data_IF_003287099397
#
_entry.id   IF_003287099397
#
_cell.length_a   1.000
_cell.length_b   1.000
_cell.length_c   1.000
_cell.angle_alpha   90.00
_cell.angle_beta   90.00
_cell.angle_gamma   90.00
#
_symmetry.space_group_name_H-M   'P 1'
#
loop_
_entity.id
_entity.type
_entity.pdbx_description
1 polymer ?
#
# COMPACT_ATOMS: atom_id res chain seq x y z
N UNK A 1 21.08 -0.22 9.16
CA UNK A 1 20.19 -0.50 8.20
C UNK A 1 20.92 -0.25 6.57
N UNK A 2 21.06 -0.10 5.47
CA UNK A 2 21.70 0.11 4.30
C UNK A 2 20.87 0.41 3.22
N UNK A 3 21.50 1.07 2.43
CA UNK A 3 20.59 1.60 1.72
C UNK A 3 20.33 0.37 0.35
N UNK A 4 19.08 0.02 -0.16
CA UNK A 4 18.39 -0.43 -1.58
C UNK A 4 19.61 -0.89 -2.58
N UNK A 5 20.06 -1.48 -2.60
CA UNK A 5 20.59 -2.34 -4.47
C UNK A 5 19.40 -1.73 -5.75
N UNK A 6 20.54 -1.58 -6.55
CA UNK A 6 19.63 -0.84 -8.07
C UNK A 6 18.65 -1.98 -8.34
N UNK A 7 18.75 -3.22 -8.20
CA UNK A 7 17.50 -4.50 -8.33
C UNK A 7 16.64 -3.77 -7.32
N UNK A 8 16.51 -3.75 -5.95
CA UNK A 8 15.78 -4.05 -4.77
C UNK A 8 14.86 -2.71 -4.97
N UNK A 9 16.08 -1.70 -5.44
CA UNK A 9 15.27 -0.38 -5.58
C UNK A 9 14.10 -0.15 -6.67
N UNK A 10 14.34 -0.46 -8.22
CA UNK A 10 13.90 -1.23 -9.41
C UNK A 10 12.68 -2.15 -9.00
N UNK A 11 12.86 -3.39 -7.83
CA UNK A 11 11.75 -3.89 -7.86
C UNK A 11 10.45 -3.23 -6.90
N UNK A 12 11.08 -2.36 -6.03
CA UNK A 12 9.93 -1.38 -5.26
C UNK A 12 9.53 -0.46 -6.10
N UNK A 13 10.16 -0.21 -6.86
CA UNK A 13 9.26 1.06 -8.00
C UNK A 13 8.58 0.18 -8.53
N UNK A 14 8.88 -0.65 -9.60
CA UNK A 14 7.70 -1.29 -10.26
C UNK A 14 6.36 -2.07 -9.58
N UNK A 15 6.64 -2.16 -8.26
CA UNK A 15 5.36 -2.29 -7.31
C UNK A 15 4.58 -1.22 -7.01
N UNK A 16 5.23 0.14 -6.46
CA UNK A 16 4.87 0.94 -6.64
C UNK A 16 4.02 1.48 -7.67
N UNK A 17 4.93 1.79 -8.67
CA UNK A 17 4.03 2.57 -10.22
C UNK A 17 2.93 1.61 -10.72
N UNK A 18 2.69 0.19 -10.01
CA UNK A 18 0.86 -0.68 -9.99
C UNK A 18 -0.07 0.15 -9.39
N UNK A 19 0.24 1.10 -8.43
CA UNK A 19 -0.47 1.74 -7.70
C UNK A 19 -0.74 3.63 -7.87
N UNK A 20 0.38 4.16 -7.78
CA UNK A 20 0.81 5.56 -7.97
C UNK A 20 1.06 5.83 -9.48
N UNK A 21 1.68 5.20 -10.50
CA UNK A 21 2.00 5.37 -11.47
C UNK A 21 3.42 6.34 -11.54
N UNK A 22 3.49 7.64 -12.24
CA UNK A 22 4.16 8.18 -12.36
C UNK A 22 4.45 9.16 -10.78
N UNK A 23 3.53 8.60 -10.45
CA UNK A 23 3.37 9.95 -9.13
C UNK A 23 4.53 9.20 -8.11
N UNK A 24 5.00 8.20 -8.11
CA UNK A 24 6.40 7.95 -7.22
C UNK A 24 7.56 9.00 -7.23
N UNK A 25 7.68 9.93 -8.19
CA UNK A 25 8.64 11.21 -7.69
C UNK A 25 8.25 12.04 -6.45
N UNK A 26 6.70 11.76 -6.68
CA UNK A 26 5.76 12.99 -5.04
C UNK A 26 6.39 12.61 -3.58
N UNK A 27 6.85 11.11 -3.67
CA UNK A 27 7.66 10.19 -2.28
C UNK A 27 8.39 10.68 -2.42
N UNK A 28 9.66 10.70 -2.92
CA UNK A 28 10.98 10.99 -2.73
C UNK A 28 11.11 12.98 -2.59
N UNK A 29 10.68 13.37 -3.65
CA UNK A 29 10.57 14.54 -3.22
C UNK A 29 9.47 15.51 -2.85
N UNK A 30 9.51 15.81 -1.58
CA UNK A 30 8.10 16.28 -0.64
C UNK A 30 8.42 18.00 -0.78
N UNK A 31 7.67 18.86 -1.68
CA UNK A 31 7.93 20.38 -1.71
C UNK A 31 7.61 20.51 -0.04
N UNK A 32 9.26 21.24 0.46
CA UNK A 32 8.91 21.71 1.31
C UNK A 32 9.69 20.99 2.73
N UNK A 33 9.54 20.36 2.42
CA UNK A 33 9.77 18.99 3.67
C UNK A 33 11.35 18.46 3.71
N UNK A 34 12.09 17.58 4.50
CA UNK A 34 12.84 16.94 4.51
C UNK A 34 13.12 15.42 3.13
N UNK A 35 14.54 15.52 2.73
CA UNK A 35 14.53 14.84 1.50
C UNK A 35 14.35 13.27 2.68
N UNK A 36 13.43 12.60 1.91
CA UNK A 36 13.03 11.25 2.28
C UNK A 36 13.82 10.04 1.38
N UNK A 37 13.74 9.10 2.49
CA UNK A 37 14.90 7.87 1.79
C UNK A 37 14.38 6.32 2.33
N UNK A 38 14.24 5.57 1.36
CA UNK A 38 14.72 4.46 1.31
C UNK A 38 15.39 3.04 1.58
N UNK A 39 15.25 2.58 3.18
CA UNK A 39 16.94 1.76 3.78
C UNK A 39 16.02 0.61 3.86
N UNK A 40 16.98 -0.61 3.82
CA UNK A 40 16.67 -2.23 4.20
C UNK A 40 17.28 -2.31 5.18
N UNK A 41 16.36 -3.01 6.35
CA UNK A 41 16.63 -3.73 7.38
C UNK A 41 15.83 -4.68 7.75
N UNK A 42 16.86 -5.96 8.01
CA UNK A 42 16.06 -7.56 8.66
C UNK A 42 14.88 -7.89 7.28
N UNK A 43 15.06 -7.78 6.09
CA UNK A 43 14.31 -7.46 5.01
C UNK A 43 12.97 -6.84 5.05
N UNK A 44 13.26 -5.36 5.51
CA UNK A 44 11.64 -4.66 6.01
C UNK A 44 12.66 -3.79 4.90
N UNK A 45 11.87 -2.99 4.38
CA UNK A 45 12.19 -1.46 3.45
C UNK A 45 11.27 -0.62 4.23
N UNK A 46 12.20 0.50 4.94
CA UNK A 46 11.95 1.31 5.79
C UNK A 46 11.63 2.67 5.01
N UNK A 47 10.90 3.83 4.94
CA UNK A 47 10.64 5.14 4.98
C UNK A 47 10.90 6.00 5.84
N UNK A 48 11.74 6.67 5.34
CA UNK A 48 12.39 8.02 6.20
C UNK A 48 13.02 9.44 5.99
N UNK A 49 12.82 10.30 6.85
CA UNK A 49 13.58 11.29 6.37
C UNK A 49 15.14 11.26 6.49
N UNK A 50 15.82 11.59 5.57
CA UNK A 50 17.48 11.38 5.88
C UNK A 50 18.35 11.63 6.81
N UNK A 51 17.88 12.48 7.89
CA UNK A 51 18.06 13.10 8.93
C UNK A 51 18.47 11.50 9.90
N UNK A 52 16.72 11.31 9.81
CA UNK A 52 16.58 9.90 10.96
C UNK A 52 17.29 8.51 10.34
N UNK A 53 17.80 8.33 8.89
CA UNK A 53 18.60 7.66 8.33
C UNK A 53 19.91 7.87 8.55
N UNK A 54 20.41 8.75 8.67
CA UNK A 54 21.66 9.15 9.03
C UNK A 54 21.94 8.64 10.65
N UNK A 55 20.85 9.48 11.74
CA UNK A 55 20.99 8.97 13.01
C UNK A 55 20.71 7.49 13.21
N UNK A 56 20.35 6.24 12.49
CA UNK A 56 19.74 5.11 12.43
C UNK A 56 21.43 4.42 12.04
N UNK A 57 22.46 4.91 11.17
CA UNK A 57 23.61 4.12 11.24
C UNK A 57 24.57 4.30 12.29
N UNK A 58 24.30 5.23 13.20
CA UNK A 58 25.13 5.11 14.60
C UNK A 58 24.44 4.03 15.03
N UNK A 59 23.56 3.30 15.36
CA UNK A 59 22.86 2.15 16.11
C UNK A 59 23.36 0.73 15.43
N UNK A 60 24.20 0.07 16.35
CA UNK A 60 24.19 -1.45 15.92
C UNK A 60 23.10 -2.01 14.69
N UNK A 61 23.55 -3.02 14.34
CA UNK A 61 22.38 -3.86 13.36
C UNK A 61 21.60 -4.93 14.26
N UNK A 62 22.20 -5.31 15.30
CA UNK A 62 21.30 -6.39 16.54
C UNK A 62 20.31 -5.38 17.60
N UNK A 63 20.49 -4.28 17.69
CA UNK A 63 20.15 -3.45 18.28
C UNK A 63 18.57 -2.21 17.65
N UNK A 64 18.95 -2.10 16.58
CA UNK A 64 17.70 -1.72 15.90
C UNK A 64 16.56 -2.30 15.78
N UNK A 65 15.80 -2.12 16.25
CA UNK A 65 14.15 -2.44 16.17
C UNK A 65 13.72 -2.03 14.44
N UNK A 66 13.49 -0.61 14.52
CA UNK A 66 12.88 -0.08 13.08
C UNK A 66 13.12 1.37 13.28
N UNK A 67 13.12 2.17 12.58
CA UNK A 67 13.11 3.33 12.48
C UNK A 67 12.24 3.85 10.95
N UNK A 68 10.98 4.99 11.29
CA UNK A 68 10.46 5.66 10.29
C UNK A 68 9.28 4.48 10.20
N UNK A 69 8.76 4.65 8.73
CA UNK A 69 7.15 3.71 8.14
C UNK A 69 7.67 2.50 7.45
N UNK A 70 7.80 1.46 8.35
CA UNK A 70 7.65 -0.01 7.75
C UNK A 70 6.71 0.37 6.30
N UNK A 71 7.83 0.13 4.98
CA UNK A 71 7.12 0.76 3.71
C UNK A 71 6.92 -0.91 2.84
N UNK A 72 7.80 -1.81 2.70
CA UNK A 72 7.29 -2.83 2.30
C UNK A 72 7.78 -3.91 3.14
N UNK A 73 7.87 -5.27 2.72
CA UNK A 73 8.45 -6.31 3.02
C UNK A 73 8.93 -6.97 1.99
N UNK A 74 10.77 -7.49 1.94
CA UNK A 74 11.12 -8.35 1.20
C UNK A 74 10.93 -9.94 1.44
N UNK A 75 10.51 -10.59 0.67
CA UNK A 75 10.29 -12.27 0.71
C UNK A 75 11.13 -12.73 0.50
N UNK A 76 11.17 -14.24 0.72
CA UNK A 76 12.59 -14.59 0.71
C UNK A 76 12.75 -15.00 -1.02
N UNK A 77 11.69 -15.15 -1.61
CA UNK A 77 11.64 -15.22 -3.34
C UNK A 77 12.72 -13.72 -3.78
N UNK A 78 13.03 -12.70 -2.88
CA UNK A 78 13.08 -11.05 -3.38
C UNK A 78 12.35 -10.27 -4.07
N UNK A 79 10.77 -10.81 -3.82
CA UNK A 79 9.40 -10.01 -4.01
C UNK A 79 9.07 -9.32 -3.38
N UNK A 80 8.96 -7.56 -3.40
CA UNK A 80 8.36 -6.56 -3.13
C UNK A 80 7.41 -6.93 -2.52
N UNK A 81 6.59 -6.63 -1.23
CA UNK A 81 4.70 -6.61 -0.46
C UNK A 81 5.09 -5.04 0.32
N UNK A 82 4.56 -3.99 -0.53
CA UNK A 82 3.76 -3.04 0.30
C UNK A 82 2.90 -3.93 1.12
N UNK A 83 3.51 -2.41 2.75
CA UNK A 83 2.32 -3.10 3.83
C UNK A 83 0.97 -2.10 4.18
N UNK A 84 0.71 -2.25 4.46
CA UNK A 84 -0.56 -1.16 5.03
C UNK A 84 -0.11 0.14 5.97
N UNK A 85 1.03 0.27 6.49
CA UNK A 85 1.78 1.17 7.48
C UNK A 85 2.11 2.31 6.20
N UNK A 86 2.28 2.00 4.40
CA UNK A 86 2.15 2.66 3.83
C UNK A 86 1.00 3.35 2.99
N UNK A 87 0.10 3.15 3.35
CA UNK A 87 -1.60 3.55 3.07
C UNK A 87 -1.81 4.87 2.92
N UNK A 88 -0.87 5.34 4.06
CA UNK A 88 -1.29 7.04 4.22
C UNK A 88 -0.20 7.64 3.16
N UNK A 89 1.11 7.31 2.71
CA UNK A 89 1.76 7.59 1.46
C UNK A 89 0.77 7.38 0.36
N UNK A 90 0.64 5.86 0.04
CA UNK A 90 0.31 5.63 -1.56
C UNK A 90 -1.07 6.36 -1.65
N UNK A 91 -2.20 6.21 -0.89
CA UNK A 91 -2.85 6.56 -0.81
C UNK A 91 -3.43 8.17 -1.77
N UNK A 92 -2.92 8.94 -1.07
CA UNK A 92 -3.13 10.04 -1.68
C UNK A 92 -2.78 10.55 -3.26
N UNK A 93 -1.76 9.96 -3.55
CA UNK A 93 -0.98 9.63 -4.94
C UNK A 93 -2.20 8.27 -6.02
N UNK A 94 -2.54 7.68 -5.33
CA UNK A 94 -3.25 6.50 -6.08
C UNK A 94 -4.02 7.08 -7.46
N UNK A 95 -3.91 6.36 -8.57
CA UNK A 95 -4.34 6.83 -9.76
C UNK A 95 -5.99 6.01 -9.87
N UNK A 96 -6.25 4.93 -9.38
CA UNK A 96 -6.78 4.02 -9.36
C UNK A 96 -7.71 3.80 -7.80
N UNK A 97 -9.28 4.08 -7.48
CA UNK A 97 -9.59 4.06 -5.81
C UNK A 97 -10.74 3.19 -6.12
N UNK A 98 -11.19 2.69 -5.34
CA UNK A 98 -12.69 1.94 -4.98
C UNK A 98 -12.55 2.53 -3.72
N UNK A 99 -14.48 3.24 -4.03
CA UNK A 99 -15.01 3.33 -2.30
C UNK A 99 -15.83 2.01 -1.98
N UNK A 100 -15.54 1.96 -1.08
CA UNK A 100 -16.89 0.94 -0.40
C UNK A 100 -18.08 1.36 0.70
N UNK A 101 -19.30 0.10 0.79
CA UNK A 101 -20.10 0.80 0.82
C UNK A 101 -19.89 0.58 2.43
N UNK A 102 -20.85 1.58 3.77
CA UNK A 102 -20.62 0.98 5.22
C UNK A 102 -20.91 -0.68 5.01
N UNK A 103 -21.71 -0.96 5.20
CA UNK A 103 -22.50 -2.59 4.80
C UNK A 103 -21.16 -3.64 4.38
N UNK A 104 -20.15 -3.04 3.84
CA UNK A 104 -19.00 -4.22 3.43
C UNK A 104 -17.54 -4.00 3.70
N UNK A 105 -17.51 -2.55 4.33
CA UNK A 105 -16.54 -1.72 5.15
C UNK A 105 -15.41 -2.48 6.14
N UNK A 106 -16.32 -3.28 7.05
CA UNK A 106 -16.45 -4.10 8.32
C UNK A 106 -15.56 -5.59 7.27
N UNK A 107 -16.58 -6.15 6.23
CA UNK A 107 -15.76 -7.43 5.54
C UNK A 107 -14.43 -7.23 5.06
N UNK A 108 -14.08 -6.01 4.48
CA UNK A 108 -13.21 -6.21 4.14
C UNK A 108 -11.77 -5.63 5.07
N UNK A 109 -12.63 -5.03 6.56
CA UNK A 109 -11.38 -4.82 7.43
C UNK A 109 -11.27 -6.10 8.24
N UNK A 110 -11.60 -7.24 7.94
CA UNK A 110 -11.84 -9.07 8.22
C UNK A 110 -10.60 -9.25 7.12
N UNK A 111 -10.28 -8.85 6.15
CA UNK A 111 -9.75 -9.74 5.13
C UNK A 111 -10.27 -10.12 4.02
N UNK A 112 -11.68 -9.88 3.95
CA UNK A 112 -12.65 -9.95 3.18
C UNK A 112 -12.65 -9.44 1.40
N UNK A 113 -12.85 -10.27 0.81
CA UNK A 113 -13.19 -9.37 -1.03
C UNK A 113 -14.18 -8.91 -0.59
N UNK A 114 -14.53 -7.71 -1.80
CA UNK A 114 -15.72 -6.84 -1.44
C UNK A 114 -17.01 -7.48 -2.79
N UNK A 115 -17.56 -7.47 -2.74
CA UNK A 115 -18.96 -7.82 -4.05
C UNK A 115 -19.65 -6.60 -4.59
N UNK A 116 -20.04 -6.93 -5.74
CA UNK A 116 -20.88 -6.19 -6.43
C UNK A 116 -21.74 -5.22 -5.62
N UNK A 117 -22.67 -5.24 -4.68
CA UNK A 117 -23.06 -5.04 -3.70
C UNK A 117 -22.67 -4.22 -2.81
N UNK A 118 -21.49 -4.61 -2.06
CA UNK A 118 -20.08 -3.47 -1.25
C UNK A 118 -20.24 -2.37 -2.55
N UNK A 119 -20.08 -2.10 -3.81
CA UNK A 119 -19.36 -1.61 -4.33
C UNK A 119 -20.20 0.57 -3.63
N UNK A 120 -19.27 1.10 -4.37
CA UNK A 120 -19.86 2.34 -3.64
C UNK A 120 -19.89 3.14 -4.85
N UNK A 121 -18.31 3.47 -5.39
CA UNK A 121 -17.34 4.34 -6.37
C UNK A 121 -16.62 3.15 -6.90
N UNK A 122 -16.02 3.49 -8.12
CA UNK A 122 -15.01 3.09 -8.85
C UNK A 122 -14.28 4.07 -9.35
N UNK A 123 -13.31 4.03 -9.73
CA UNK A 123 -12.38 5.22 -10.36
C UNK A 123 -12.92 4.83 -11.99
N UNK A 124 -12.89 5.82 -13.50
CA UNK A 124 -13.31 5.20 -14.04
C UNK A 124 -12.14 4.69 -15.13
N UNK A 125 -12.17 3.77 -16.30
CA UNK A 125 -11.54 3.28 -16.70
C UNK A 125 -10.32 2.29 -16.10
N UNK A 126 -10.68 1.89 -15.00
CA UNK A 126 -9.99 0.70 -13.95
C UNK A 126 -9.60 -0.41 -14.70
N UNK A 127 -8.53 -0.72 -15.09
CA UNK A 127 -8.46 -2.03 -15.77
C UNK A 127 -8.82 -3.50 -14.75
N UNK A 128 -9.03 -4.44 -15.50
CA UNK A 128 -8.74 -5.87 -14.52
C UNK A 128 -8.04 -5.85 -14.47
N UNK A 129 -7.45 -6.27 -12.54
CA UNK A 129 -6.30 -6.50 -12.33
C UNK A 129 -5.91 -5.79 -12.14
N UNK A 130 -5.91 -4.58 -11.75
CA UNK A 130 -5.14 -3.16 -11.26
C UNK A 130 -5.14 -3.09 -9.99
N UNK A 131 -4.33 -2.80 -9.04
CA UNK A 131 -4.13 -2.82 -8.10
C UNK A 131 -4.60 -0.84 -7.70
N UNK A 132 -5.44 -0.79 -6.48
CA UNK A 132 -6.10 0.08 -6.15
C UNK A 132 -5.98 0.56 -4.98
N UNK A 133 -6.11 1.55 -4.56
CA UNK A 133 -6.33 2.19 -3.36
C UNK A 133 -8.41 2.07 -2.59
N UNK A 134 -8.37 1.42 -1.20
CA UNK A 134 -9.55 1.08 -1.23
C UNK A 134 -10.24 2.32 -0.27
N UNK A 135 -11.36 2.80 0.16
CA UNK A 135 -11.87 3.97 0.61
C UNK A 135 -13.27 3.69 1.27
N UNK A 136 -13.41 4.04 2.37
CA UNK A 136 -14.75 4.09 2.84
C UNK A 136 -15.76 5.30 1.74
N UNK A 137 -16.58 5.71 1.65
CA UNK A 137 -17.89 6.24 1.35
C UNK A 137 -17.51 8.08 1.93
N UNK A 138 -16.53 7.94 2.86
CA UNK A 138 -16.35 9.34 3.57
C UNK A 138 -14.40 9.72 3.16
N UNK A 139 -13.84 8.93 2.35
CA UNK A 139 -12.81 9.20 1.36
C UNK A 139 -11.64 9.15 2.54
N UNK A 140 -11.47 8.05 3.53
CA UNK A 140 -10.91 7.19 4.38
C UNK A 140 -10.30 6.52 4.09
N UNK A 141 -8.85 6.28 4.09
CA UNK A 141 -8.32 4.95 3.34
C UNK A 141 -8.48 3.60 4.24
N UNK A 142 -9.12 2.70 3.68
CA UNK A 142 -8.98 1.50 4.56
C UNK A 142 -7.90 0.15 4.10
N UNK A 143 -7.18 0.79 2.81
CA UNK A 143 -6.12 -0.51 2.51
C UNK A 143 -5.93 -0.78 1.08
N UNK A 144 -5.45 -1.72 0.74
CA UNK A 144 -5.06 -2.06 -0.85
C UNK A 144 -5.99 -3.25 -1.25
N UNK A 145 -6.05 -3.68 -2.43
CA UNK A 145 -6.99 -4.28 -3.16
C UNK A 145 -6.40 -4.35 -4.28
N UNK A 146 -6.93 -5.47 -5.25
CA UNK A 146 -6.81 -5.62 -6.97
C UNK A 146 -8.00 -5.47 -7.52
N UNK A 147 -8.40 -4.91 -8.17
CA UNK A 147 -9.75 -4.77 -8.99
C UNK A 147 -10.09 -6.13 -9.66
N UNK A 148 -11.31 -6.78 -9.21
CA UNK A 148 -11.53 -8.44 -9.65
C UNK A 148 -11.85 -8.17 -11.37
N UNK A 149 -12.78 -6.75 -11.47
CA UNK A 149 -13.21 -6.43 -13.07
C UNK A 149 -12.97 -5.38 -12.87
N UNK A 150 -12.80 -5.01 -14.40
CA UNK A 150 -12.76 -3.56 -15.18
C UNK A 150 -14.26 -2.57 -14.94
N UNK A 151 -14.05 -1.44 -14.55
CA UNK A 151 -15.08 0.07 -14.59
C UNK A 151 -16.28 -0.61 -15.39
N UNK A 152 -15.93 -0.98 -16.46
CA UNK A 152 -17.37 -1.36 -17.42
C UNK A 152 -17.72 -2.68 -17.41
N UNK A 153 -16.92 -3.44 -16.52
CA UNK A 153 -17.37 -4.85 -15.90
C UNK A 153 -18.47 -4.93 -14.84
N UNK A 154 -17.69 -4.13 -14.31
CA UNK A 154 -18.39 -3.89 -12.59
C UNK A 154 -19.66 -3.16 -12.95
N UNK A 155 -20.03 -2.42 -13.83
CA UNK A 155 -21.74 -1.75 -14.28
C UNK A 155 -22.54 -3.25 -14.69
N UNK A 156 -21.98 -4.24 -15.30
CA UNK A 156 -22.58 -5.11 -15.99
C UNK A 156 -23.07 -6.81 -15.38
N UNK A 157 -22.04 -7.08 -14.03
CA UNK A 157 -22.13 -7.62 -13.32
C UNK A 157 -22.96 -7.99 -12.61
N UNK A 158 -23.22 -9.26 -11.64
CA UNK A 158 -24.26 -9.74 -11.07
C UNK A 158 -23.59 -9.30 -9.61
N UNK A 159 -24.90 -8.96 -8.69
CA UNK A 159 -25.02 -8.71 -7.40
C UNK A 159 -23.80 -9.24 -6.40
N UNK A 160 -23.13 -10.48 -6.62
CA UNK A 160 -23.07 -11.52 -5.99
C UNK A 160 -21.27 -11.29 -6.57
N UNK A 161 -21.11 -10.95 -7.52
CA UNK A 161 -19.84 -11.05 -7.93
C UNK A 161 -18.98 -10.24 -7.31
N UNK A 162 -17.79 -10.41 -7.31
CA UNK A 162 -16.45 -10.04 -6.89
C UNK A 162 -15.54 -8.98 -7.76
N UNK A 163 -15.61 -7.65 -7.09
CA UNK A 163 -15.45 -6.55 -7.58
C UNK A 163 -13.57 -6.62 -7.06
N UNK A 164 -13.66 -6.62 -5.79
CA UNK A 164 -12.50 -6.69 -5.25
C UNK A 164 -12.07 -7.71 -4.56
N UNK A 165 -10.52 -7.72 -4.97
CA UNK A 165 -10.00 -9.06 -4.01
C UNK A 165 -9.18 -8.15 -3.34
N UNK A 166 -9.22 -8.21 -2.01
CA UNK A 166 -8.26 -7.71 -0.87
C UNK A 166 -6.84 -8.44 -0.58
N UNK A 167 -6.29 -7.00 -0.35
CA UNK A 167 -4.82 -7.39 0.02
C UNK A 167 -3.87 -7.16 1.17
N UNK A 168 -4.62 -5.92 1.63
CA UNK A 168 -4.37 -4.95 3.27
C UNK A 168 -4.83 -4.61 3.49
N UNK A 169 -5.34 -4.04 5.09
CA UNK A 169 -6.15 -3.06 5.33
C UNK A 169 -5.85 -2.70 6.54
N UNK A 170 -6.61 -1.63 6.90
CA UNK A 170 -6.10 -1.21 8.12
C UNK A 170 -6.37 -1.79 9.58
N UNK A 171 -7.55 -2.92 9.35
CA UNK A 171 -7.40 -3.53 10.78
C UNK A 171 -5.95 -4.39 10.97
N UNK A 172 -5.76 -4.85 9.89
CA UNK A 172 -3.75 -5.64 10.32
C UNK A 172 -3.47 -5.50 11.67
N UNK A 173 -3.75 -3.39 11.84
CA UNK A 173 -3.07 -2.92 13.23
C UNK A 173 -3.63 -3.77 14.34
N UNK A 174 -5.03 -4.30 14.42
CA UNK A 174 -5.54 -4.76 15.39
C UNK A 174 -5.40 -6.06 15.50
N UNK A 175 -5.31 -7.03 14.28
CA UNK A 175 -5.31 -8.15 14.23
C UNK A 175 -3.77 -8.83 14.25
N UNK A 176 -2.51 -8.36 13.56
CA UNK A 176 -1.33 -8.57 13.38
C UNK A 176 -0.12 -7.64 13.93
N UNK A 177 -0.22 -6.87 14.54
CA UNK A 177 0.32 -5.55 15.31
C UNK A 177 2.03 -6.29 15.46
N UNK A 178 2.28 -7.69 15.52
CA UNK A 178 3.46 -8.03 15.35
C UNK A 178 4.34 -7.88 14.20
N UNK A 179 3.42 -8.11 13.15
CA UNK A 179 4.46 -8.29 11.73
C UNK A 179 4.59 -6.44 11.35
N UNK A 180 4.31 -5.73 12.18
CA UNK A 180 4.33 -4.04 11.47
C UNK A 180 5.31 -3.78 12.31
N UNK A 181 6.07 -4.27 13.52
CA UNK A 181 7.17 -3.49 14.03
C UNK A 181 8.38 -4.49 13.32
#
# INVERSE_FOLDING_TARGET
>A
MRPLTDEETKKLFDKLAQYIGANTTHLLERKGEEEHVFRLHKNRIWYMPLRLAKLASCVSKTNLMGIGVLFAKVTHNGNVRIQVTALEYIAQYSLFKIWVKPNQEQKFLYGGNVSRTGLGRITESTPKYQKVAVFSMGDIPLGFGVAAQSTLECRKCEMNSQVLFHEADVGEYLRDEARMT
#
